data_IF_096977175146
#
_entry.id   IF_096977175146
#
_cell.length_a   1.000
_cell.length_b   1.000
_cell.length_c   1.000
_cell.angle_alpha   90.00
_cell.angle_beta   90.00
_cell.angle_gamma   90.00
#
_symmetry.space_group_name_H-M   'P 1'
#
loop_
_entity.id
_entity.type
_entity.pdbx_description
1 polymer ?
#
# COMPACT_ATOMS: atom_id res chain seq x y z
N UNK A 1 -2.39 -22.97 -4.67
CA UNK A 1 -3.61 -21.97 -4.44
C UNK A 1 -4.30 -22.04 -3.41
N UNK A 2 -4.30 -23.16 -2.15
CA UNK A 2 -5.60 -23.43 -1.28
C UNK A 2 -4.64 -22.54 -0.29
N UNK A 3 -3.51 -22.75 0.01
CA UNK A 3 -2.24 -21.88 1.44
C UNK A 3 -2.26 -20.27 0.62
N UNK A 4 -2.02 -20.27 -0.68
CA UNK A 4 -1.54 -18.44 -1.45
C UNK A 4 -2.69 -18.31 -1.17
N UNK A 5 -3.89 -18.15 -1.42
CA UNK A 5 -5.05 -17.58 -0.83
C UNK A 5 -5.32 -16.92 0.30
N UNK A 6 -5.11 -18.50 1.26
CA UNK A 6 -5.18 -18.07 2.60
C UNK A 6 -4.20 -17.11 3.44
N UNK A 7 -2.89 -16.86 2.66
CA UNK A 7 -1.86 -15.97 2.89
C UNK A 7 -2.54 -14.91 2.32
N UNK A 8 -2.98 -14.71 1.02
CA UNK A 8 -3.79 -13.06 0.10
C UNK A 8 -4.57 -12.99 1.11
N UNK A 9 -5.96 -14.01 1.39
CA UNK A 9 -6.83 -12.84 2.33
C UNK A 9 -6.43 -12.75 3.95
N UNK A 10 -5.12 -13.41 4.29
CA UNK A 10 -4.69 -12.78 5.67
C UNK A 10 -4.11 -11.73 5.65
N UNK A 11 -3.20 -11.51 4.87
CA UNK A 11 -3.08 -9.86 4.31
C UNK A 11 -4.11 -8.37 4.54
N UNK A 12 -5.08 -8.93 3.54
CA UNK A 12 -6.21 -7.96 3.51
C UNK A 12 -7.29 -8.15 4.95
N UNK A 13 -7.35 -8.96 5.19
CA UNK A 13 -7.92 -9.11 6.69
C UNK A 13 -7.68 -7.72 7.97
N UNK A 14 -6.54 -7.51 7.48
CA UNK A 14 -5.43 -6.68 8.35
C UNK A 14 -6.10 -5.33 7.93
N UNK A 15 -6.36 -5.31 6.79
CA UNK A 15 -6.88 -3.86 6.18
C UNK A 15 -8.33 -3.65 6.48
N UNK A 16 -9.06 -4.69 6.42
CA UNK A 16 -10.49 -5.08 6.81
C UNK A 16 -11.01 -4.52 7.97
N UNK A 17 -10.22 -5.19 8.87
CA UNK A 17 -10.38 -4.71 10.43
C UNK A 17 -9.83 -3.25 10.61
N UNK A 18 -8.75 -2.57 9.70
CA UNK A 18 -8.97 -1.16 10.25
C UNK A 18 -9.83 -0.02 9.45
N UNK A 19 -10.53 -0.79 8.45
CA UNK A 19 -11.77 0.09 7.64
C UNK A 19 -12.78 -0.56 8.82
N UNK A 20 -13.37 -1.16 8.71
CA UNK A 20 -14.32 -1.65 10.05
C UNK A 20 -14.33 -0.51 11.07
N UNK A 21 -12.50 -0.57 12.05
CA UNK A 21 -12.90 0.25 12.98
C UNK A 21 -13.03 1.99 12.77
N UNK A 22 -12.28 2.08 11.87
CA UNK A 22 -13.21 3.57 11.26
C UNK A 22 -14.04 3.94 10.61
N UNK A 23 -14.82 3.26 10.64
CA UNK A 23 -16.08 3.05 9.97
C UNK A 23 -16.43 3.50 8.76
N UNK A 24 -15.97 2.99 7.73
CA UNK A 24 -15.82 2.99 6.53
C UNK A 24 -16.30 4.33 5.74
N UNK A 25 -17.51 4.40 6.30
CA UNK A 25 -18.75 5.27 5.73
C UNK A 25 -18.29 6.59 5.69
N UNK A 26 -16.97 7.08 6.50
CA UNK A 26 -16.21 8.47 6.86
C UNK A 26 -15.39 8.58 5.83
N UNK A 27 -14.82 7.50 5.20
CA UNK A 27 -14.23 7.56 4.05
C UNK A 27 -14.69 6.32 2.54
N UNK A 28 -15.37 7.29 2.40
CA UNK A 28 -15.65 6.38 1.15
C UNK A 28 -15.13 6.75 -0.54
N UNK A 29 -14.24 7.71 -0.61
CA UNK A 29 -13.25 7.25 -1.79
C UNK A 29 -12.04 6.69 -1.57
N UNK A 30 -11.38 6.60 -0.10
CA UNK A 30 -10.60 5.44 -0.04
C UNK A 30 -10.92 4.10 0.20
N UNK A 31 -12.08 3.72 1.12
CA UNK A 31 -12.60 2.63 1.09
C UNK A 31 -12.71 1.87 -0.76
N UNK A 32 -12.94 2.89 -1.47
CA UNK A 32 -13.23 2.66 -3.01
C UNK A 32 -11.79 2.29 -3.85
N UNK A 33 -11.22 2.97 -3.11
CA UNK A 33 -9.38 2.82 -3.93
C UNK A 33 -8.63 1.92 -3.44
N UNK A 34 -9.07 1.29 -1.74
CA UNK A 34 -8.73 0.62 -0.89
C UNK A 34 -9.30 -0.99 -1.75
N UNK A 35 -10.75 -1.25 -2.40
CA UNK A 35 -11.00 -2.39 -2.97
C UNK A 35 -10.09 -2.51 -4.55
N UNK A 36 -10.29 -1.20 -5.29
CA UNK A 36 -9.69 -1.80 -6.06
C UNK A 36 -8.22 -2.21 -6.51
N UNK A 37 -7.33 -1.68 -5.65
CA UNK A 37 -6.31 -2.15 -5.56
C UNK A 37 -5.95 -3.14 -4.77
N UNK A 38 -6.96 -3.96 -4.16
CA UNK A 38 -6.79 -5.44 -3.54
C UNK A 38 -7.42 -6.39 -4.42
N UNK A 39 -8.53 -5.52 -5.48
CA UNK A 39 -8.76 -6.33 -6.91
C UNK A 39 -7.30 -6.19 -7.63
N UNK A 40 -7.06 -5.57 -7.95
CA UNK A 40 -5.63 -5.37 -9.27
C UNK A 40 -4.69 -6.19 -8.55
N UNK A 41 -4.24 -6.43 -7.03
CA UNK A 41 -3.39 -7.37 -6.34
C UNK A 41 -3.68 -9.22 -6.38
N UNK A 42 -4.84 -8.84 -6.53
CA UNK A 42 -5.53 -10.30 -6.70
C UNK A 42 -4.84 -10.70 -7.97
N UNK A 43 -5.45 -10.11 -8.98
CA UNK A 43 -5.12 -10.43 -10.40
C UNK A 43 -4.03 -10.43 -10.89
N UNK A 44 -3.23 -9.46 -10.50
CA UNK A 44 -1.75 -9.58 -10.84
C UNK A 44 -0.67 -11.09 -10.20
N UNK A 45 -1.32 -11.25 -9.03
CA UNK A 45 -0.84 -12.35 -8.06
C UNK A 45 -1.33 -13.70 -9.10
N UNK A 46 -2.79 -13.80 -9.64
CA UNK A 46 -3.22 -14.99 -10.06
C UNK A 46 -2.68 -15.07 -11.39
N UNK A 47 -2.02 -14.02 -12.19
CA UNK A 47 -0.98 -14.22 -13.52
C UNK A 47 0.36 -14.23 -13.20
N UNK A 48 1.01 -15.24 -11.93
CA UNK A 48 2.06 -14.89 -11.52
C UNK A 48 2.79 -16.18 -12.18
N UNK A 49 4.22 -15.96 -13.01
CA UNK A 49 4.98 -17.14 -13.38
C UNK A 49 6.37 -17.02 -13.63
N UNK A 50 7.07 -18.30 -14.18
CA UNK A 50 8.58 -18.08 -14.28
C UNK A 50 9.09 -16.85 -15.00
N UNK A 51 8.56 -16.69 -15.67
CA UNK A 51 8.93 -15.50 -16.78
C UNK A 51 8.70 -13.71 -16.29
N UNK A 52 7.48 -13.90 -15.63
CA UNK A 52 6.95 -12.61 -15.46
C UNK A 52 7.12 -11.84 -13.87
N UNK A 53 7.65 -13.31 -13.11
CA UNK A 53 8.18 -13.20 -11.34
C UNK A 53 8.65 -11.65 -11.12
N UNK A 54 9.81 -11.23 -11.51
CA UNK A 54 10.70 -9.86 -11.00
C UNK A 54 9.17 -8.44 -11.17
N UNK A 55 8.92 -8.77 -12.60
CA UNK A 55 7.51 -7.78 -12.95
C UNK A 55 6.54 -7.56 -12.55
N UNK A 56 5.90 -8.72 -11.67
CA UNK A 56 4.82 -8.74 -11.12
C UNK A 56 5.38 -8.42 -9.58
N UNK A 57 6.49 -9.48 -9.23
CA UNK A 57 6.96 -8.71 -7.74
C UNK A 57 6.53 -6.88 -7.36
N UNK A 58 7.40 -6.69 -8.61
CA UNK A 58 7.30 -4.82 -8.44
C UNK A 58 6.02 -4.10 -8.38
N UNK A 59 5.22 -4.85 -9.61
CA UNK A 59 4.28 -4.29 -9.39
C UNK A 59 3.36 -4.79 -7.87
N UNK A 60 3.38 -5.55 -7.56
CA UNK A 60 2.87 -6.06 -6.34
C UNK A 60 3.52 -5.24 -4.79
N UNK A 61 4.62 -4.63 -4.94
CA UNK A 61 5.38 -3.60 -4.49
C UNK A 61 4.88 -2.49 -4.73
N UNK A 62 4.27 -2.29 -5.52
CA UNK A 62 4.08 -0.84 -6.17
C UNK A 62 2.46 -0.68 -5.08
N UNK A 63 1.51 -1.69 -5.58
CA UNK A 63 0.29 -1.79 -4.93
C UNK A 63 0.63 -1.71 -3.36
N UNK A 64 1.27 -2.78 -2.68
CA UNK A 64 1.23 -2.54 -1.27
C UNK A 64 1.60 -1.08 -0.39
N UNK A 65 2.59 -0.58 -1.43
CA UNK A 65 3.48 1.10 -1.28
C UNK A 65 2.18 2.06 -0.59
N UNK A 66 1.28 1.65 -2.18
CA UNK A 66 0.08 2.65 -2.32
C UNK A 66 -1.00 2.85 -0.73
N UNK A 67 -1.06 1.11 -0.39
CA UNK A 67 -2.21 0.63 0.22
C UNK A 67 -1.37 0.83 2.02
N UNK A 68 0.32 1.29 2.26
CA UNK A 68 0.30 1.90 3.33
C UNK A 68 0.14 2.80 3.60
N UNK A 69 0.71 3.67 2.51
CA UNK A 69 0.29 5.28 2.44
C UNK A 69 -1.34 5.82 2.67
N UNK A 70 -1.84 5.02 2.29
CA UNK A 70 -3.49 5.09 2.33
C UNK A 70 -3.75 4.99 3.90
N UNK A 71 -3.27 4.00 4.78
CA UNK A 71 -3.61 3.38 5.65
C UNK A 71 -2.86 4.47 6.80
N UNK A 72 -1.58 4.71 6.63
CA UNK A 72 -0.80 5.65 7.51
C UNK A 72 -1.16 6.83 7.48
N UNK A 73 -1.25 7.76 6.22
CA UNK A 73 -2.04 8.51 6.26
C UNK A 73 -3.35 8.95 7.04
N UNK A 74 -4.30 8.05 7.05
CA UNK A 74 -5.92 7.99 6.93
C UNK A 74 -5.96 7.85 8.65
N UNK A 75 -5.11 7.00 9.21
CA UNK A 75 -4.86 6.78 10.57
C UNK A 75 -4.10 7.59 11.24
N UNK A 76 -2.91 8.76 10.74
CA UNK A 76 -2.30 9.93 11.22
C UNK A 76 -3.43 10.75 11.25
N UNK A 77 -4.35 10.71 10.39
CA UNK A 77 -5.26 12.38 10.62
C UNK A 77 -6.20 11.56 10.98
N UNK A 78 -6.86 10.72 11.57
CA UNK A 78 -7.75 10.62 12.88
C UNK A 78 -7.32 10.86 14.20
N UNK A 79 -5.88 10.20 14.54
CA UNK A 79 -5.53 10.44 15.98
C UNK A 79 -5.49 12.23 16.01
N UNK A 80 -5.44 12.74 15.19
CA UNK A 80 -4.71 14.45 15.09
C UNK A 80 -6.53 15.00 15.62
N UNK A 81 -7.69 14.00 15.69
CA UNK A 81 -8.82 15.06 16.41
C UNK A 81 -9.12 16.54 16.09
N UNK A 82 -9.83 16.10 14.73
CA UNK A 82 -10.48 17.53 14.51
C UNK A 82 -9.82 18.81 14.19
N UNK A 83 -8.76 18.81 13.95
CA UNK A 83 -8.17 20.35 14.04
C UNK A 83 -8.29 20.77 12.32
N UNK A 84 -8.19 19.74 11.23
CA UNK A 84 -7.82 19.77 10.03
C UNK A 84 -8.65 18.34 9.45
N UNK A 85 -9.40 17.58 9.20
CA UNK A 85 -9.75 16.78 8.49
C UNK A 85 -8.99 16.53 7.43
N UNK A 86 -8.40 16.08 6.80
CA UNK A 86 -7.29 15.82 6.02
C UNK A 86 -8.57 15.36 4.74
N UNK A 87 -8.59 16.06 3.25
CA UNK A 87 -9.57 15.63 2.26
C UNK A 87 -9.01 14.24 1.62
N UNK A 88 -9.57 13.30 1.48
CA UNK A 88 -9.90 12.23 0.79
C UNK A 88 -8.62 11.98 -0.33
N UNK A 89 -9.48 13.44 -1.13
CA UNK A 89 -8.49 13.66 -2.42
C UNK A 89 -6.94 14.11 -2.03
N UNK A 90 -6.43 14.45 -0.89
CA UNK A 90 -5.10 14.74 -0.35
C UNK A 90 -4.08 13.50 -0.35
N UNK A 91 -5.37 12.79 0.66
CA UNK A 91 -4.36 11.25 0.93
C UNK A 91 -4.48 10.22 -0.39
N UNK A 92 -5.09 10.33 -1.37
CA UNK A 92 -5.29 9.53 -2.52
C UNK A 92 -4.61 9.85 -3.14
N UNK A 93 -3.71 11.11 -3.46
CA UNK A 93 -3.31 11.90 -4.14
C UNK A 93 -1.24 11.89 -3.54
N UNK A 94 -1.00 11.87 -2.55
CA UNK A 94 -0.11 11.38 -1.88
C UNK A 94 0.35 9.67 -2.23
N UNK A 95 -0.66 8.99 -1.89
CA UNK A 95 -0.62 7.34 -2.23
C UNK A 95 -0.21 7.47 -3.61
N UNK A 96 -0.67 8.35 -4.81
CA UNK A 96 -0.49 8.08 -6.00
C UNK A 96 0.62 8.55 -6.36
N UNK A 97 1.22 9.16 -5.92
CA UNK A 97 2.71 9.85 -6.30
C UNK A 97 4.03 9.27 -5.35
N UNK A 98 3.80 9.07 -3.98
CA UNK A 98 4.67 8.51 -3.49
C UNK A 98 5.10 6.93 -3.25
N UNK A 99 4.04 6.58 -3.87
CA UNK A 99 4.63 4.78 -3.66
C UNK A 99 5.72 4.17 -4.15
N UNK A 100 6.31 5.10 -5.36
CA UNK A 100 7.71 4.79 -5.77
C UNK A 100 9.00 4.82 -4.38
N UNK A 101 8.58 5.67 -3.95
CA UNK A 101 9.64 6.17 -2.71
C UNK A 101 9.35 5.36 -1.16
N UNK A 102 8.04 4.96 -1.18
CA UNK A 102 8.00 4.21 0.14
C UNK A 102 8.93 3.07 0.89
N UNK A 103 9.48 2.33 0.04
CA UNK A 103 9.71 1.55 0.48
C UNK A 103 11.56 1.96 0.61
N UNK A 104 12.18 2.93 -0.32
CA UNK A 104 13.32 3.17 -0.21
C UNK A 104 13.46 4.63 1.44
N UNK A 105 12.09 5.13 1.50
CA UNK A 105 12.24 5.89 2.82
C UNK A 105 12.07 4.57 4.02
N UNK A 106 12.02 3.72 3.54
CA UNK A 106 11.35 2.31 4.97
C UNK A 106 12.59 1.99 5.38
N UNK A 107 13.73 1.76 4.46
CA UNK A 107 15.31 1.40 4.20
C UNK A 107 16.41 2.35 4.44
N UNK A 108 15.70 4.03 5.09
CA UNK A 108 16.08 5.05 5.54
C UNK A 108 16.98 5.86 4.50
N UNK A 109 16.68 5.70 3.13
CA UNK A 109 16.97 6.61 2.13
C UNK A 109 16.02 7.93 1.84
N UNK A 110 17.26 9.13 1.70
CA UNK A 110 16.39 10.32 1.46
C UNK A 110 15.70 10.30 -0.25
N UNK A 111 15.25 11.10 -0.77
CA UNK A 111 14.71 10.98 -2.10
C UNK A 111 16.11 11.90 -2.84
N UNK A 112 17.53 12.26 -2.22
CA UNK A 112 18.50 12.83 -2.77
C UNK A 112 19.43 12.07 -2.51
N UNK A 113 19.59 11.04 -1.59
CA UNK A 113 20.67 9.61 -1.60
C UNK A 113 20.96 8.99 -3.24
N UNK A 114 22.23 8.84 -2.59
CA UNK A 114 22.67 8.24 -3.95
C UNK A 114 22.46 6.25 -3.60
N UNK A 115 20.96 5.94 -4.01
CA UNK A 115 20.55 4.56 -4.40
C UNK A 115 21.88 3.77 -4.41
N UNK A 116 21.87 2.33 -3.91
CA UNK A 116 22.49 1.51 -4.54
C UNK A 116 21.49 0.53 -5.75
N UNK A 117 22.65 0.44 -6.43
CA UNK A 117 22.06 -0.36 -7.53
C UNK A 117 22.32 -1.91 -7.24
N UNK A 118 22.31 -2.28 -5.87
CA UNK A 118 22.52 -4.25 -4.87
C UNK A 118 21.42 -4.37 -4.25
N UNK A 119 20.90 -5.39 -4.59
CA UNK A 119 20.14 -6.14 -3.85
C UNK A 119 20.40 -6.48 -2.20
N UNK A 120 21.75 -6.67 -2.19
CA UNK A 120 22.75 -7.00 -1.07
C UNK A 120 23.61 -6.07 -0.39
N UNK A 121 22.70 -5.25 0.38
CA UNK A 121 23.41 -4.34 1.40
C UNK A 121 24.33 -5.01 2.43
N UNK A 122 25.64 -5.00 2.69
CA UNK A 122 26.51 -5.19 3.24
C UNK A 122 26.36 -4.24 4.46
N UNK A 123 26.47 -4.16 5.19
CA UNK A 123 26.42 -2.76 6.16
C UNK A 123 28.39 -3.42 6.67
#
# INVERSE_FOLDING_TARGET
MGKENDLLNKYFNYYDEIFQSIKFFEYPLIYAKYKNIRHEFTEVIGEVNQNNFLATMKCILDLDAKLQILIELLVYYRIQDGKERCNEEEILQCASSDYKFYYLEQFGYRLNDKKPHTILHFL
#
